data_IF_941494404451
#
_entry.id   IF_941494404451
#
_cell.length_a   1.000
_cell.length_b   1.000
_cell.length_c   1.000
_cell.angle_alpha   90.00
_cell.angle_beta   90.00
_cell.angle_gamma   90.00
#
_symmetry.space_group_name_H-M   'P 1'
#
loop_
_entity.id
_entity.type
_entity.pdbx_description
1 polymer ?
#
# COMPACT_ATOMS: atom_id res chain seq x y z
N UNK A 1 18.56 10.60 10.14
CA UNK A 1 17.08 10.89 11.12
C UNK A 1 15.66 10.82 10.83
N UNK A 2 15.43 11.85 9.96
CA UNK A 2 14.16 11.94 9.30
C UNK A 2 13.59 10.77 8.13
N UNK A 3 14.31 9.84 7.98
CA UNK A 3 13.54 8.89 6.65
C UNK A 3 12.60 8.14 7.80
N UNK A 4 13.30 7.84 8.90
CA UNK A 4 12.75 7.17 9.83
C UNK A 4 11.01 7.08 10.26
N UNK A 5 11.24 8.26 10.67
CA UNK A 5 10.09 9.37 11.35
C UNK A 5 8.64 9.19 10.65
N UNK A 6 9.00 9.03 8.95
CA UNK A 6 7.95 9.05 7.95
C UNK A 6 7.59 7.34 7.97
N UNK A 7 8.63 6.17 8.03
CA UNK A 7 8.36 5.05 7.93
C UNK A 7 6.99 4.25 8.63
N UNK A 8 7.95 5.25 10.19
CA UNK A 8 6.86 4.86 11.17
C UNK A 8 5.15 5.74 11.46
N UNK A 9 5.89 6.57 10.79
CA UNK A 9 3.99 7.69 11.00
C UNK A 9 3.59 6.40 9.52
N UNK A 10 3.86 5.87 8.55
CA UNK A 10 3.61 4.91 7.64
C UNK A 10 2.85 3.75 8.16
N UNK A 11 3.90 3.10 9.30
CA UNK A 11 3.90 1.87 9.75
C UNK A 11 2.86 1.73 10.77
N UNK A 12 2.12 3.30 11.80
CA UNK A 12 1.59 3.25 12.57
C UNK A 12 -0.10 3.50 12.20
N UNK A 13 -0.05 4.29 11.02
CA UNK A 13 -1.16 4.84 10.23
C UNK A 13 -1.57 3.60 9.27
N UNK A 14 -0.82 2.75 8.87
CA UNK A 14 -0.61 1.62 8.25
C UNK A 14 -1.55 0.49 9.15
N UNK A 15 -0.96 0.51 10.04
CA UNK A 15 -1.81 -0.97 11.17
C UNK A 15 -2.71 -0.23 11.92
N UNK A 16 -2.84 0.84 12.20
CA UNK A 16 -4.37 1.52 12.71
C UNK A 16 -5.39 1.52 11.58
N UNK A 17 -4.85 2.06 10.49
CA UNK A 17 -5.46 2.12 9.39
C UNK A 17 -6.11 0.39 8.99
N UNK A 18 -5.64 -0.70 8.83
CA UNK A 18 -5.88 -2.16 8.58
C UNK A 18 -6.77 -2.62 10.31
N UNK A 19 -6.53 -1.90 10.92
CA UNK A 19 -7.22 -2.98 12.53
C UNK A 19 -8.64 -2.12 12.59
N UNK A 20 -8.66 -0.66 12.11
CA UNK A 20 -10.25 -0.20 11.75
C UNK A 20 -10.29 -1.04 10.55
N UNK A 21 -10.43 -0.46 9.49
CA UNK A 21 -10.94 -1.43 8.45
C UNK A 21 -11.31 -2.77 8.63
N UNK A 22 -10.23 -3.62 9.28
CA UNK A 22 -10.54 -4.77 9.49
C UNK A 22 -12.25 -5.34 10.57
N UNK A 23 -12.25 -4.00 11.46
CA UNK A 23 -13.04 -3.98 12.62
C UNK A 23 -14.35 -3.78 12.36
N UNK A 24 -14.22 -2.39 10.94
CA UNK A 24 -15.40 -1.88 10.87
C UNK A 24 -16.13 -2.08 9.59
N UNK A 25 -14.72 -2.95 8.80
CA UNK A 25 -16.14 -3.60 7.34
C UNK A 25 -16.90 -4.16 7.63
N UNK A 26 -17.94 -4.74 6.92
CA UNK A 26 -19.23 -5.60 7.25
C UNK A 26 -18.93 -6.82 6.30
N UNK A 27 -17.51 -6.70 5.33
CA UNK A 27 -17.39 -8.11 4.38
C UNK A 27 -16.37 -8.72 5.01
N UNK A 28 -16.76 -9.90 4.43
CA UNK A 28 -16.45 -11.58 5.47
C UNK A 28 -14.69 -11.38 4.43
N UNK A 29 -13.44 -12.10 5.20
CA UNK A 29 -12.02 -11.93 4.88
C UNK A 29 -12.02 -12.82 3.33
N UNK A 30 -12.99 -13.83 3.16
CA UNK A 30 -13.33 -14.01 1.75
C UNK A 30 -13.33 -12.95 0.70
N UNK A 31 -14.28 -12.36 0.88
CA UNK A 31 -14.55 -11.41 -0.33
C UNK A 31 -13.47 -9.66 -0.17
N UNK A 32 -12.78 -9.75 1.04
CA UNK A 32 -11.50 -8.98 1.03
C UNK A 32 -10.07 -9.38 0.35
N UNK A 33 -10.27 -10.97 0.64
CA UNK A 33 -9.30 -11.20 -0.17
C UNK A 33 -9.47 -11.60 -1.80
N UNK A 34 -10.34 -11.93 -2.28
CA UNK A 34 -11.16 -11.87 -3.25
C UNK A 34 -10.91 -10.41 -4.27
N UNK A 35 -11.26 -9.86 -3.54
CA UNK A 35 -11.07 -7.99 -4.11
C UNK A 35 -10.05 -7.43 -3.92
N UNK A 36 -9.09 -8.47 -3.37
CA UNK A 36 -7.20 -8.15 -2.92
C UNK A 36 -6.88 -8.44 -4.24
N UNK A 37 -7.34 -9.84 -4.94
CA UNK A 37 -7.00 -9.98 -6.12
C UNK A 37 -7.00 -9.87 -7.11
N UNK A 38 -8.71 -9.58 -7.82
CA UNK A 38 -9.26 -8.69 -8.39
C UNK A 38 -8.71 -7.19 -8.96
N UNK A 39 -8.36 -6.43 -7.96
CA UNK A 39 -7.72 -5.03 -7.71
C UNK A 39 -6.42 -5.03 -8.02
N UNK A 40 -5.43 -6.26 -7.75
CA UNK A 40 -4.56 -5.76 -7.51
C UNK A 40 -3.74 -5.16 -8.25
N UNK A 41 -4.32 -5.40 -9.69
CA UNK A 41 -3.44 -4.30 -10.76
C UNK A 41 -4.28 -3.05 -10.48
N UNK A 42 -5.03 -2.82 -10.20
CA UNK A 42 -5.29 -1.30 -9.96
C UNK A 42 -4.97 -1.05 -8.67
N UNK A 43 -4.37 -1.62 -7.92
CA UNK A 43 -3.71 -0.92 -6.65
C UNK A 43 -2.19 -0.46 -7.06
N UNK A 44 -1.62 -1.48 -7.81
CA UNK A 44 -0.46 -1.19 -8.43
C UNK A 44 -0.44 0.50 -9.16
N UNK A 45 -1.36 0.26 -10.14
CA UNK A 45 -1.64 1.53 -10.65
C UNK A 45 -2.21 2.65 -9.90
N UNK A 46 -3.24 2.48 -9.06
CA UNK A 46 -3.54 3.99 -8.10
C UNK A 46 -2.03 4.45 -7.30
N UNK A 47 -1.06 3.14 -7.05
CA UNK A 47 0.31 3.54 -6.51
C UNK A 47 0.89 3.86 -7.30
N UNK A 48 1.26 3.66 -8.76
CA UNK A 48 1.89 4.78 -9.15
C UNK A 48 1.33 6.01 -9.44
N UNK A 49 -0.05 6.36 -9.31
CA UNK A 49 -0.74 7.93 -9.72
C UNK A 49 -0.77 8.70 -8.11
N UNK A 50 -0.41 8.09 -7.62
CA UNK A 50 0.00 9.04 -5.77
C UNK A 50 1.97 8.85 -6.51
N UNK A 51 2.78 8.49 -6.82
CA UNK A 51 3.69 8.81 -7.28
C UNK A 51 3.95 9.73 -8.45
N UNK A 52 2.53 9.76 -9.00
CA UNK A 52 3.04 11.04 -10.11
C UNK A 52 2.38 12.44 -9.28
N UNK A 53 1.48 12.46 -8.68
CA UNK A 53 0.73 13.64 -7.29
C UNK A 53 1.62 14.07 -6.50
N UNK A 54 2.43 13.11 -6.26
CA UNK A 54 3.66 13.69 -5.58
C UNK A 54 4.40 14.33 -6.23
N UNK A 55 5.08 13.88 -7.30
CA UNK A 55 5.90 14.66 -7.86
C UNK A 55 5.10 16.22 -8.54
N UNK A 56 3.81 16.11 -8.54
CA UNK A 56 3.16 17.59 -8.93
C UNK A 56 3.27 18.34 -7.88
N UNK A 57 3.01 18.02 -6.12
CA UNK A 57 2.51 18.01 -5.26
C UNK A 57 4.17 19.33 -4.90
N UNK A 58 5.27 18.78 -5.36
CA UNK A 58 6.47 18.91 -5.43
C UNK A 58 6.71 20.79 -6.06
N UNK A 59 6.36 20.50 -7.41
CA UNK A 59 6.11 21.60 -8.19
C UNK A 59 5.05 22.48 -7.70
N UNK A 60 4.11 22.28 -7.38
CA UNK A 60 3.13 23.28 -6.61
C UNK A 60 3.64 23.64 -5.33
N UNK A 61 4.55 23.40 -4.47
CA UNK A 61 5.19 23.84 -3.32
C UNK A 61 5.64 25.01 -4.06
N UNK A 62 6.50 25.47 -5.25
CA UNK A 62 6.60 26.77 -5.51
C UNK A 62 6.33 28.20 -4.82
N UNK A 63 4.74 27.78 -5.04
CA UNK A 63 3.82 29.45 -4.39
C UNK A 63 3.32 28.99 -3.46
N UNK A 64 3.81 28.63 -1.93
CA UNK A 64 3.83 28.41 -0.68
C UNK A 64 5.08 29.86 -0.24
N UNK A 65 3.89 30.05 0.87
CA UNK A 65 4.76 31.06 1.75
C UNK A 65 6.13 30.53 2.35
N UNK A 66 7.43 31.37 2.43
CA UNK A 66 8.91 30.68 2.17
C UNK A 66 8.94 30.00 3.48
N UNK A 67 7.91 29.95 4.13
CA UNK A 67 7.94 29.20 5.87
C UNK A 67 7.25 27.86 5.84
N UNK A 68 6.24 27.93 5.45
CA UNK A 68 5.64 26.44 4.52
C UNK A 68 6.38 25.92 3.46
N UNK A 69 7.34 26.57 2.62
CA UNK A 69 7.79 26.07 1.68
C UNK A 69 9.20 25.24 2.28
N UNK A 70 9.64 25.76 3.32
CA UNK A 70 11.02 24.57 3.89
C UNK A 70 10.53 23.16 4.46
N UNK A 71 9.40 23.57 5.21
CA UNK A 71 8.78 22.56 6.12
C UNK A 71 8.19 21.20 5.00
N UNK A 72 7.50 21.88 4.19
CA UNK A 72 6.70 20.82 3.14
C UNK A 72 7.47 20.07 2.04
N UNK A 73 8.72 20.50 1.44
CA UNK A 73 9.83 20.15 0.57
C UNK A 73 10.50 19.42 0.71
N UNK A 74 10.83 19.28 2.63
CA UNK A 74 11.87 18.62 3.12
C UNK A 74 10.70 16.60 3.21
N UNK A 75 9.52 16.93 3.56
CA UNK A 75 8.91 16.13 3.70
C UNK A 75 8.53 15.59 2.33
N UNK A 76 8.58 16.34 1.42
CA UNK A 76 8.19 15.54 -0.10
C UNK A 76 9.50 15.10 -1.04
N UNK A 77 10.17 15.27 -0.44
CA UNK A 77 11.37 15.06 -0.94
C UNK A 77 11.84 13.58 -0.47
N UNK A 78 11.63 13.50 0.54
CA UNK A 78 11.67 11.86 1.32
C UNK A 78 10.50 10.56 0.92
N UNK A 79 9.15 11.49 1.03
CA UNK A 79 8.13 10.75 -0.07
C UNK A 79 7.79 9.94 -1.32
N UNK A 80 9.32 11.32 -2.36
CA UNK A 80 9.74 10.97 -3.18
C UNK A 80 10.56 9.66 -3.33
N UNK A 81 11.94 9.83 -2.21
CA UNK A 81 12.58 8.60 -2.20
C UNK A 81 11.68 7.47 -2.24
N UNK A 82 11.59 7.66 -1.05
CA UNK A 82 10.57 5.90 -0.76
C UNK A 82 9.67 5.43 -2.14
N UNK A 83 8.91 6.45 -2.62
CA UNK A 83 7.88 5.66 -3.90
C UNK A 83 8.82 5.68 -5.01
N UNK A 84 10.35 6.02 -5.30
CA UNK A 84 11.41 5.65 -5.93
C UNK A 84 11.79 3.99 -5.49
N UNK A 85 12.15 3.69 -4.26
CA UNK A 85 12.54 2.60 -3.95
C UNK A 85 11.46 1.76 -4.40
N UNK A 86 10.16 1.48 -3.55
CA UNK A 86 9.15 0.85 -4.13
C UNK A 86 8.71 1.27 -5.67
N UNK A 87 9.07 1.71 -6.05
CA UNK A 87 9.07 1.41 -7.34
C UNK A 87 10.20 0.63 -8.12
N UNK A 88 11.17 0.75 -7.86
CA UNK A 88 12.61 -0.04 -8.19
C UNK A 88 11.98 -1.74 -7.71
N UNK A 89 11.42 -1.95 -6.61
CA UNK A 89 11.43 -2.95 -5.66
C UNK A 89 9.74 -4.15 -6.60
N UNK A 90 9.19 -3.02 -6.90
CA UNK A 90 7.67 -3.73 -7.23
C UNK A 90 7.43 -3.73 -8.69
N UNK A 91 8.27 -2.85 -9.44
CA UNK A 91 7.84 -2.32 -10.96
C UNK A 91 8.44 -3.87 -12.27
N UNK A 92 9.25 -4.44 -11.69
CA UNK A 92 9.55 -5.02 -11.90
C UNK A 92 9.33 -7.00 -11.57
N UNK A 93 8.63 -6.85 -10.72
CA UNK A 93 8.06 -8.00 -10.23
C UNK A 93 6.57 -7.96 -10.44
N UNK A 94 5.95 -7.10 -10.79
CA UNK A 94 4.44 -6.67 -10.55
C UNK A 94 3.75 -7.92 -11.43
N UNK A 95 4.09 -8.75 -12.06
CA UNK A 95 3.41 -9.93 -12.34
C UNK A 95 3.23 -10.97 -11.08
N UNK A 96 4.57 -10.98 -10.75
CA UNK A 96 5.14 -12.32 -10.20
C UNK A 96 4.30 -11.61 -8.74
N UNK A 97 4.14 -10.87 -7.99
CA UNK A 97 3.13 -10.38 -7.10
C UNK A 97 1.93 -10.76 -7.61
N UNK A 98 1.32 -10.45 -8.54
CA UNK A 98 0.16 -10.69 -8.85
C UNK A 98 -0.21 -11.89 -8.48
N UNK A 99 0.78 -13.15 -9.09
CA UNK A 99 0.57 -14.40 -9.13
C UNK A 99 0.80 -14.95 -7.02
N UNK A 100 1.84 -14.56 -6.97
CA UNK A 100 2.14 -14.44 -5.31
C UNK A 100 0.68 -14.86 -4.38
N UNK A 101 -0.30 -13.51 -4.93
CA UNK A 101 -1.18 -12.99 -4.35
C UNK A 101 -2.42 -14.26 -4.48
N UNK A 102 -2.64 -14.48 -5.68
CA UNK A 102 -3.34 -15.69 -6.50
C UNK A 102 -2.81 -16.73 -5.67
N UNK A 103 -1.86 -17.26 -5.68
CA UNK A 103 -1.60 -18.49 -4.94
C UNK A 103 -1.78 -18.59 -3.04
N UNK A 104 -1.71 -17.49 -2.47
CA UNK A 104 -1.59 -17.03 -1.39
C UNK A 104 -3.53 -17.64 -1.60
N UNK A 105 -4.50 -16.76 -2.05
CA UNK A 105 -5.55 -17.18 -1.65
C UNK A 105 -5.44 -18.81 -2.41
N UNK A 106 -5.40 -19.09 -2.95
CA UNK A 106 -5.61 -21.01 -3.70
C UNK A 106 -5.04 -21.61 -2.22
N UNK A 107 -3.75 -21.19 -1.58
CA UNK A 107 -3.59 -21.82 -0.45
C UNK A 107 -4.44 -21.95 1.02
N UNK A 108 -5.13 -20.72 0.93
CA UNK A 108 -5.82 -20.31 2.14
C UNK A 108 -7.36 -20.81 1.69
N UNK A 109 -7.93 -21.47 0.77
CA UNK A 109 -9.19 -21.94 0.21
C UNK A 109 -8.84 -22.84 0.46
N UNK A 110 -7.43 -24.00 0.28
CA UNK A 110 -7.33 -25.44 0.64
C UNK A 110 -7.34 -25.59 2.46
N UNK A 111 -6.78 -24.67 2.96
CA UNK A 111 -6.43 -24.94 4.04
C UNK A 111 -8.20 -24.56 4.65
N UNK A 112 -9.03 -23.98 4.46
CA UNK A 112 -10.26 -24.06 4.46
C UNK A 112 -10.84 -25.32 4.19
N UNK A 113 -11.34 -25.73 3.42
CA UNK A 113 -11.19 -27.11 2.81
C UNK A 113 -10.84 -28.09 3.71
N UNK A 114 -9.74 -28.33 3.91
CA UNK A 114 -9.36 -29.48 5.34
C UNK A 114 -9.14 -29.12 6.45
N UNK A 115 -9.52 -27.77 7.20
CA UNK A 115 -10.28 -27.40 8.60
C UNK A 115 -11.69 -28.04 8.73
N UNK A 116 -12.29 -28.26 7.28
CA UNK A 116 -14.06 -27.87 7.40
C UNK A 116 -14.58 -29.53 7.07
N UNK A 117 -13.15 -30.19 6.64
CA UNK A 117 -13.18 -31.83 6.52
C UNK A 117 -12.51 -32.72 7.71
N UNK A 118 -11.66 -31.82 8.44
CA UNK A 118 -11.12 -32.70 9.89
C UNK A 118 -12.55 -32.31 10.49
N UNK A 119 -13.20 -31.78 10.51
CA UNK A 119 -14.72 -31.01 11.64
C UNK A 119 -15.50 -31.74 11.49
N UNK A 120 -15.70 -32.67 10.10
CA UNK A 120 -16.97 -33.57 10.72
C UNK A 120 -16.54 -35.24 10.63
#
# INVERSE_FOLDING_TARGET
MKKASLIYGLLVGGTAGAVSVLLTTPASGKKIRAALINNSGAFIESAKKIALNVKELKDSIQELSTEGKKAVAEVMDDIKQFIKEWQRSIEPNKDALQNEIKEIQKTIENLEKQLQQKSS
#
